data_IF_087164643624
#
_entry.id   IF_087164643624
#
_cell.length_a   1.000
_cell.length_b   1.000
_cell.length_c   1.000
_cell.angle_alpha   90.00
_cell.angle_beta   90.00
_cell.angle_gamma   90.00
#
_symmetry.space_group_name_H-M   'P 1'
#
loop_
_entity.id
_entity.type
_entity.pdbx_description
1 polymer ?
#
# COMPACT_ATOMS: atom_id res chain seq x y z
N UNK A 1 -9.81 -27.32 -37.90
CA UNK A 1 -8.12 -26.31 -37.80
C UNK A 1 -8.52 -24.87 -37.83
N UNK A 2 -9.71 -24.23 -38.99
CA UNK A 2 -9.62 -22.79 -38.70
C UNK A 2 -10.24 -22.45 -37.59
N UNK A 3 -10.91 -23.02 -36.66
CA UNK A 3 -12.09 -22.21 -35.21
C UNK A 3 -10.93 -22.21 -34.36
N UNK A 4 -9.44 -23.29 -34.44
CA UNK A 4 -8.20 -23.11 -33.21
C UNK A 4 -7.59 -22.16 -33.86
N UNK A 5 -7.28 -21.48 -34.93
CA UNK A 5 -6.18 -20.66 -35.73
C UNK A 5 -6.86 -19.47 -35.07
N UNK A 6 -8.63 -19.57 -35.42
CA UNK A 6 -9.17 -18.12 -35.29
C UNK A 6 -8.58 -17.89 -33.92
N UNK A 7 -9.41 -18.56 -32.66
CA UNK A 7 -9.11 -18.47 -31.58
C UNK A 7 -7.98 -18.42 -30.92
N UNK A 8 -6.73 -18.92 -31.46
CA UNK A 8 -5.43 -18.40 -30.96
C UNK A 8 -5.05 -17.19 -31.17
N UNK A 9 -5.52 -16.79 -32.63
CA UNK A 9 -5.39 -15.06 -32.74
C UNK A 9 -6.16 -14.07 -32.02
N UNK A 10 -7.47 -14.40 -31.29
CA UNK A 10 -8.04 -13.61 -30.63
C UNK A 10 -7.50 -13.48 -29.59
N UNK A 11 -6.62 -14.54 -28.67
CA UNK A 11 -5.95 -14.65 -27.53
C UNK A 11 -4.83 -14.13 -27.77
N UNK A 12 -4.55 -13.89 -28.52
CA UNK A 12 -3.00 -13.38 -28.92
C UNK A 12 -3.28 -11.74 -28.89
N UNK A 13 -4.05 -11.31 -30.16
CA UNK A 13 -4.68 -9.66 -29.55
C UNK A 13 -5.16 -9.24 -28.76
N UNK A 14 -5.77 -10.10 -27.30
CA UNK A 14 -6.54 -9.58 -26.75
C UNK A 14 -5.47 -10.03 -25.45
N UNK A 15 -3.99 -10.75 -25.20
CA UNK A 15 -3.09 -10.27 -24.57
C UNK A 15 -2.19 -8.82 -25.12
N UNK A 16 -1.82 -9.09 -26.44
CA UNK A 16 -0.96 -7.97 -27.00
C UNK A 16 -2.37 -6.56 -26.56
N UNK A 17 -3.52 -6.19 -26.61
CA UNK A 17 -4.02 -5.01 -25.88
C UNK A 17 -3.86 -4.52 -24.64
N UNK A 18 -3.86 -5.87 -23.54
CA UNK A 18 -3.53 -6.29 -22.15
C UNK A 18 -2.43 -5.36 -21.55
N UNK A 19 -1.53 -6.00 -22.64
CA UNK A 19 0.02 -5.35 -22.39
C UNK A 19 0.37 -4.48 -22.32
N UNK A 20 -0.16 -3.40 -23.62
CA UNK A 20 -0.18 -2.27 -23.74
C UNK A 20 -0.35 -1.49 -23.18
N UNK A 21 -1.73 -1.64 -22.64
CA UNK A 21 -2.32 -1.05 -21.70
C UNK A 21 -2.20 -1.04 -20.20
N UNK A 22 -1.47 -2.30 -20.03
CA UNK A 22 -0.47 -2.10 -18.52
C UNK A 22 0.49 -1.43 -18.60
N UNK A 23 1.36 -1.70 -19.72
CA UNK A 23 2.71 -0.81 -19.94
C UNK A 23 2.46 0.23 -19.80
N UNK A 24 1.26 1.44 -20.29
CA UNK A 24 1.32 2.58 -20.49
C UNK A 24 0.63 3.75 -18.99
N UNK A 25 0.06 2.31 -17.66
CA UNK A 25 0.21 2.81 -16.62
C UNK A 25 0.78 2.31 -15.65
N UNK A 26 1.87 1.93 -15.98
CA UNK A 26 2.66 1.07 -14.73
C UNK A 26 4.04 2.28 -15.10
N UNK A 27 4.44 3.24 -13.87
CA UNK A 27 5.53 3.90 -14.18
C UNK A 27 6.94 3.25 -14.69
N UNK A 28 7.99 3.94 -15.61
CA UNK A 28 9.20 3.43 -16.27
C UNK A 28 10.23 3.40 -15.06
N UNK A 29 10.05 3.92 -13.71
CA UNK A 29 11.27 4.19 -12.87
C UNK A 29 10.81 4.15 -11.49
N UNK A 30 10.92 4.37 -10.09
CA UNK A 30 11.31 4.78 -9.26
C UNK A 30 10.82 5.98 -9.02
N UNK A 31 11.57 6.86 -9.67
CA UNK A 31 11.50 7.97 -9.75
C UNK A 31 10.83 8.77 -10.08
N UNK A 32 9.98 8.16 -11.44
CA UNK A 32 8.47 8.83 -12.43
C UNK A 32 7.57 8.05 -11.37
N UNK A 33 7.69 7.05 -11.22
CA UNK A 33 6.58 6.74 -9.75
C UNK A 33 6.35 8.04 -8.76
N UNK A 34 7.27 8.55 -8.53
CA UNK A 34 7.59 9.54 -7.08
C UNK A 34 6.71 10.47 -7.80
N UNK A 35 7.25 10.79 -8.74
CA UNK A 35 7.38 12.13 -9.68
C UNK A 35 5.14 12.37 -9.89
N UNK A 36 4.96 11.38 -10.25
CA UNK A 36 3.70 10.63 -10.37
C UNK A 36 2.96 10.94 -9.32
N UNK A 37 3.62 10.67 -8.08
CA UNK A 37 2.94 10.52 -6.92
C UNK A 37 2.62 11.68 -6.12
N UNK A 38 3.35 13.18 -6.70
CA UNK A 38 3.33 13.90 -6.23
C UNK A 38 2.37 14.98 -7.16
N UNK A 39 1.83 14.72 -8.16
CA UNK A 39 0.69 15.22 -8.96
C UNK A 39 -0.14 15.50 -8.85
N UNK A 40 -0.86 16.46 -8.53
CA UNK A 40 -2.14 17.33 -7.90
C UNK A 40 -3.56 16.74 -8.72
N UNK A 41 -3.69 16.02 -9.52
CA UNK A 41 -4.92 16.10 -10.51
C UNK A 41 -5.80 14.24 -10.49
N UNK A 42 -4.85 13.49 -9.07
CA UNK A 42 -5.38 12.18 -8.71
C UNK A 42 -6.77 12.06 -8.09
N UNK A 43 -7.54 11.48 -7.67
CA UNK A 43 -8.37 11.28 -6.22
C UNK A 43 -7.58 10.81 -5.51
N UNK A 44 -8.20 10.89 -4.12
CA UNK A 44 -7.54 10.41 -2.92
C UNK A 44 -6.81 9.48 -2.70
N UNK A 45 -7.51 8.40 -3.62
CA UNK A 45 -7.07 6.72 -3.31
C UNK A 45 -6.46 6.35 -4.48
N UNK A 46 -6.43 7.17 -5.13
CA UNK A 46 -5.48 7.01 -6.55
C UNK A 46 -3.93 7.89 -6.31
N UNK A 47 -3.75 8.68 -5.37
CA UNK A 47 -2.75 9.25 -4.89
C UNK A 47 -1.56 8.14 -5.16
N UNK A 48 -1.30 7.18 -4.13
CA UNK A 48 -0.84 5.74 -4.69
C UNK A 48 -0.57 4.80 -5.22
N UNK A 49 -1.52 4.91 -6.90
CA UNK A 49 -1.28 4.46 -7.95
C UNK A 49 0.37 3.47 -8.00
N UNK A 50 0.62 5.30 -8.49
CA UNK A 50 2.47 4.73 -9.21
C UNK A 50 3.37 4.14 -8.25
N UNK A 51 3.16 4.84 -7.11
CA UNK A 51 3.79 3.72 -6.11
C UNK A 51 3.43 2.11 -6.12
N UNK A 52 2.39 2.19 -5.82
CA UNK A 52 1.87 0.41 -5.71
C UNK A 52 1.87 -0.10 -6.69
N UNK A 53 2.35 0.10 -7.78
CA UNK A 53 2.33 -0.35 -9.60
C UNK A 53 4.11 -0.70 -9.83
N UNK A 54 4.61 0.44 -9.29
CA UNK A 54 6.55 -0.50 -9.36
C UNK A 54 6.26 -1.11 -8.09
N UNK A 55 5.61 -1.60 -7.60
CA UNK A 55 6.07 -2.75 -6.45
C UNK A 55 7.08 -2.69 -5.48
N UNK A 56 8.05 -3.43 -5.25
CA UNK A 56 9.21 -3.24 -4.26
C UNK A 56 10.31 -3.08 -4.48
N UNK A 57 10.57 -2.36 -5.62
CA UNK A 57 11.49 -1.55 -6.45
C UNK A 57 11.24 0.05 -5.36
N UNK A 58 10.08 0.31 -5.01
CA UNK A 58 10.00 1.48 -4.61
C UNK A 58 10.31 1.68 -2.80
N UNK A 59 10.87 0.30 -2.59
CA UNK A 59 11.04 0.17 -0.58
C UNK A 59 12.09 0.47 -0.30
N UNK A 60 13.13 1.03 -0.67
CA UNK A 60 14.65 1.43 -0.57
C UNK A 60 14.34 3.32 -0.56
N UNK A 61 13.80 3.66 -1.58
CA UNK A 61 13.28 4.88 -1.90
C UNK A 61 12.24 5.51 -0.88
N UNK A 62 10.71 4.82 -0.80
CA UNK A 62 10.00 5.40 0.22
C UNK A 62 10.58 4.98 1.47
N UNK A 63 11.34 3.99 2.12
CA UNK A 63 12.20 3.94 3.31
C UNK A 63 12.82 4.90 3.57
N UNK A 64 13.55 6.06 2.91
CA UNK A 64 14.00 7.34 3.00
C UNK A 64 13.24 8.27 3.24
N UNK A 65 12.04 8.32 1.69
CA UNK A 65 11.25 9.47 2.24
C UNK A 65 10.16 9.49 3.22
N UNK A 66 9.39 8.42 4.08
CA UNK A 66 8.62 8.40 4.83
C UNK A 66 9.87 9.17 6.56
N UNK A 67 10.67 8.94 6.52
CA UNK A 67 11.09 9.78 7.67
C UNK A 67 11.06 11.41 7.55
N UNK A 68 11.52 11.69 6.62
CA UNK A 68 11.00 12.92 6.57
C UNK A 68 9.67 13.21 6.86
N UNK A 69 9.02 13.91 8.27
CA UNK A 69 7.93 14.61 8.81
C UNK A 69 7.14 15.58 7.92
N UNK A 70 8.09 16.27 7.20
CA UNK A 70 7.60 17.48 6.06
C UNK A 70 7.14 16.49 4.78
N UNK A 71 7.13 15.73 4.59
CA UNK A 71 6.73 15.16 3.58
C UNK A 71 5.37 15.27 2.78
N UNK A 72 4.96 15.76 1.87
CA UNK A 72 4.08 15.89 1.16
C UNK A 72 2.80 14.36 0.91
N UNK A 73 1.69 14.30 1.25
CA UNK A 73 1.28 12.68 0.66
C UNK A 73 1.81 11.75 1.80
N UNK A 74 2.33 11.58 2.66
CA UNK A 74 3.28 10.94 3.63
C UNK A 74 2.64 9.85 4.41
N UNK A 75 1.14 9.70 4.29
CA UNK A 75 0.19 8.99 5.20
C UNK A 75 -0.07 8.09 3.52
N UNK A 76 -0.14 8.22 2.49
CA UNK A 76 -0.05 7.26 1.18
C UNK A 76 1.09 7.48 1.27
N UNK A 77 2.22 7.74 1.42
CA UNK A 77 3.47 7.15 1.29
C UNK A 77 3.74 5.63 2.24
N UNK A 78 3.21 5.50 3.36
CA UNK A 78 3.44 4.64 4.42
C UNK A 78 1.91 3.88 3.95
N UNK A 79 0.79 3.90 3.65
CA UNK A 79 -0.06 3.31 3.50
C UNK A 79 0.18 2.66 1.78
N UNK A 80 1.01 3.16 0.76
CA UNK A 80 1.57 2.39 -0.17
C UNK A 80 2.67 1.47 0.29
N UNK A 81 3.28 1.56 1.00
CA UNK A 81 4.69 0.46 0.99
C UNK A 81 3.70 -0.66 2.54
N UNK A 82 2.51 -0.23 2.84
CA UNK A 82 1.53 -1.81 3.02
C UNK A 82 0.96 -2.15 2.09
N UNK A 83 0.27 -1.60 0.91
CA UNK A 83 0.13 -2.62 -0.06
C UNK A 83 0.97 -2.98 -1.39
N UNK A 84 2.08 -2.42 -1.32
CA UNK A 84 3.30 -3.27 -1.85
C UNK A 84 3.46 -4.49 -1.28
N UNK A 85 3.48 -4.41 0.00
CA UNK A 85 3.43 -5.94 0.79
C UNK A 85 5.05 -6.91 1.32
N UNK A 86 5.95 -5.31 0.70
CA UNK A 86 7.43 -6.30 1.05
C UNK A 86 7.83 -6.27 2.59
N UNK A 87 7.98 -7.25 2.78
CA UNK A 87 8.91 -7.56 4.43
C UNK A 87 10.24 -6.56 4.69
N UNK A 88 10.88 -6.27 3.71
CA UNK A 88 12.10 -5.57 4.03
C UNK A 88 11.37 -4.06 4.57
N UNK A 89 10.07 -3.85 4.27
CA UNK A 89 9.80 -2.20 5.04
C UNK A 89 9.07 -2.39 6.34
N UNK A 90 9.24 -3.61 6.52
CA UNK A 90 8.90 -3.71 8.32
C UNK A 90 9.54 -3.03 9.16
N UNK A 91 10.70 -2.75 9.10
CA UNK A 91 11.79 -2.50 9.52
C UNK A 91 11.88 -0.70 10.00
N UNK A 92 11.14 0.06 9.18
CA UNK A 92 10.98 1.54 8.75
C UNK A 92 9.67 1.59 9.54
N UNK A 93 8.41 0.75 9.04
CA UNK A 93 7.36 0.89 9.57
C UNK A 93 7.27 0.92 11.22
N UNK A 94 8.11 -0.31 11.79
CA UNK A 94 7.99 -0.20 13.61
C UNK A 94 8.95 0.94 13.89
N UNK A 95 9.89 1.66 13.28
CA UNK A 95 10.55 2.68 13.39
C UNK A 95 9.70 4.05 13.63
N UNK A 96 8.95 4.16 12.75
CA UNK A 96 7.27 5.46 12.83
C UNK A 96 6.76 5.27 13.95
N UNK A 97 5.88 3.65 14.04
CA UNK A 97 5.22 3.10 15.33
C UNK A 97 5.92 3.56 16.50
N UNK A 98 6.58 3.28 16.48
CA UNK A 98 7.81 3.52 18.06
C UNK A 98 8.10 4.53 18.17
N UNK A 99 7.74 6.18 17.60
CA UNK A 99 8.54 7.11 17.54
C UNK A 99 7.54 7.50 18.42
N UNK A 100 7.64 7.93 19.55
CA UNK A 100 6.27 9.14 20.73
C UNK A 100 6.69 10.17 20.53
N UNK A 101 7.20 10.78 20.17
CA UNK A 101 7.10 12.29 19.50
C UNK A 101 6.36 12.35 18.00
N UNK A 102 5.94 11.04 17.45
CA UNK A 102 5.77 11.00 16.21
C UNK A 102 3.58 11.51 16.26
N UNK A 103 3.81 11.96 14.99
CA UNK A 103 1.54 12.66 15.10
C UNK A 103 1.22 10.82 15.06
N UNK A 104 0.14 10.94 16.08
CA UNK A 104 -0.63 9.45 16.16
C UNK A 104 -0.97 8.65 14.96
N UNK A 105 -1.73 9.17 13.94
CA UNK A 105 -2.15 8.70 12.94
C UNK A 105 -1.16 8.06 12.11
N UNK A 106 -0.03 8.49 12.38
CA UNK A 106 1.55 8.08 11.27
C UNK A 106 1.75 6.73 11.73
N UNK A 107 2.01 6.43 13.42
CA UNK A 107 1.56 5.48 14.07
C UNK A 107 0.86 4.43 13.59
N UNK A 108 -0.36 4.88 13.86
CA UNK A 108 -1.19 4.17 13.78
C UNK A 108 -1.17 3.53 12.36
N UNK A 109 -1.25 4.26 11.09
CA UNK A 109 -0.74 3.93 9.80
C UNK A 109 0.07 2.87 9.08
N UNK A 110 0.80 2.91 10.24
CA UNK A 110 2.54 2.47 10.15
C UNK A 110 2.38 0.36 10.62
N UNK A 111 1.45 0.77 11.84
CA UNK A 111 0.96 -0.59 12.70
C UNK A 111 0.14 -0.92 11.48
N UNK A 112 -0.79 -0.31 11.05
CA UNK A 112 -1.79 -1.02 9.69
C UNK A 112 -1.27 -0.82 8.16
N UNK A 113 -0.11 -0.71 8.33
CA UNK A 113 0.77 -0.86 6.86
C UNK A 113 1.89 -2.40 7.37
N UNK A 114 1.62 -2.65 8.37
CA UNK A 114 2.91 -3.99 9.05
C UNK A 114 1.42 -4.83 9.12
N UNK A 115 0.19 -4.62 9.45
CA UNK A 115 -1.08 -6.01 9.31
C UNK A 115 -1.00 -6.04 8.04
N UNK A 116 -0.85 -5.46 6.60
CA UNK A 116 -1.07 -5.62 5.55
C UNK A 116 0.24 -6.67 4.91
N UNK A 117 1.34 -5.88 5.82
CA UNK A 117 2.33 -6.87 4.91
C UNK A 117 2.61 -8.25 5.43
N UNK A 118 2.59 -8.29 7.36
CA UNK A 118 2.68 -9.63 7.85
C UNK A 118 1.82 -9.12 9.13
N UNK A 119 0.40 -9.62 8.68
CA UNK A 119 -0.69 -9.71 10.01
C UNK A 119 -0.14 -10.17 11.44
N UNK A 120 0.53 -11.48 11.51
CA UNK A 120 0.92 -11.96 12.84
C UNK A 120 2.20 -11.07 13.37
N UNK A 121 3.12 -9.92 12.98
CA UNK A 121 3.98 -9.89 13.14
C UNK A 121 3.30 -8.59 13.37
N UNK A 122 2.35 -8.01 13.12
CA UNK A 122 1.33 -6.71 13.50
C UNK A 122 0.77 -7.05 15.33
N UNK A 123 0.21 -8.30 14.93
CA UNK A 123 -0.77 -9.18 16.22
C UNK A 123 0.40 -9.04 17.15
N UNK A 124 2.02 -9.10 17.21
CA UNK A 124 2.95 -9.76 17.88
C UNK A 124 3.20 -8.19 18.31
N UNK A 125 3.35 -7.12 17.59
CA UNK A 125 3.42 -6.19 18.11
C UNK A 125 2.67 -5.01 19.03
N UNK A 126 1.25 -5.04 18.77
CA UNK A 126 0.05 -4.54 18.87
C UNK A 126 -0.18 -4.78 20.64
N UNK A 127 0.65 -6.13 20.88
CA UNK A 127 0.64 -6.41 22.73
C UNK A 127 1.66 -5.21 23.09
N UNK A 128 1.98 -4.43 22.79
CA UNK A 128 2.74 -3.55 22.91
C UNK A 128 1.96 -2.30 23.32
N UNK A 129 1.25 -2.26 22.55
CA UNK A 129 0.02 -0.79 22.71
C UNK A 129 -1.22 -1.43 23.09
N UNK A 130 -1.50 -2.31 23.72
CA UNK A 130 -3.03 -2.49 24.74
C UNK A 130 -3.33 -1.57 25.11
N UNK A 131 -2.47 -0.65 26.16
CA UNK A 131 -2.78 0.44 27.03
C UNK A 131 -2.55 1.63 26.16
N UNK A 132 -2.38 1.73 25.18
CA UNK A 132 -1.89 3.10 24.40
C UNK A 132 -3.50 4.27 24.57
N UNK A 133 -2.81 4.92 24.76
CA UNK A 133 -4.20 6.33 25.07
C UNK A 133 -4.84 6.73 23.51
N UNK A 134 -3.60 6.78 22.65
CA UNK A 134 -3.89 7.16 21.23
C UNK A 134 -4.66 6.00 20.93
N UNK A 135 -5.74 6.70 20.74
CA UNK A 135 -7.97 6.23 20.01
C UNK A 135 -7.42 5.53 19.22
N UNK A 136 -6.77 5.76 17.96
CA UNK A 136 -6.70 5.16 16.81
C UNK A 136 -5.67 3.78 16.89
N UNK A 137 -4.70 3.83 17.81
CA UNK A 137 -3.55 2.80 17.72
C UNK A 137 -4.63 1.60 18.35
N UNK A 138 -5.36 2.18 19.70
CA UNK A 138 -5.83 1.46 20.35
C UNK A 138 -7.43 0.69 19.65
N UNK A 139 -7.99 0.90 19.00
CA UNK A 139 -8.90 0.47 18.09
C UNK A 139 -8.30 -0.60 16.99
N UNK A 140 -7.27 -0.36 16.72
CA UNK A 140 -6.46 -1.24 15.80
C UNK A 140 -5.76 -2.44 16.52
N UNK A 141 -5.00 -1.92 17.82
CA UNK A 141 -5.06 -2.96 18.37
C UNK A 141 -6.25 -3.96 18.82
N UNK A 142 -7.05 -3.65 19.20
CA UNK A 142 -8.26 -4.41 19.58
C UNK A 142 -8.70 -4.92 18.51
N UNK A 143 -8.70 -4.28 16.87
CA UNK A 143 -9.25 -5.47 15.94
C UNK A 143 -7.76 -6.53 15.16
N UNK A 144 -7.12 -6.07 15.70
CA UNK A 144 -5.82 -7.03 15.31
C UNK A 144 -5.80 -8.31 16.27
N UNK A 145 -6.24 -7.85 17.80
CA UNK A 145 -6.27 -8.68 18.62
C UNK A 145 -7.73 -9.77 18.79
N UNK A 146 -8.88 -9.11 18.39
CA UNK A 146 -9.94 -9.82 17.97
C UNK A 146 -9.68 -11.12 17.36
N UNK A 147 -10.49 -12.45 17.87
CA UNK A 147 -10.43 -13.30 17.08
C UNK A 147 -11.21 -13.20 15.74
N UNK A 148 -12.15 -12.25 15.30
CA UNK A 148 -12.88 -12.11 14.26
C UNK A 148 -12.51 -11.74 13.15
N UNK A 149 -11.82 -12.53 12.68
CA UNK A 149 -10.69 -12.39 11.13
C UNK A 149 -11.25 -11.01 10.35
N UNK A 150 -12.13 -11.08 10.26
CA UNK A 150 -12.85 -9.49 9.63
C UNK A 150 -12.62 -8.23 10.39
N UNK A 151 -12.30 -8.12 11.22
CA UNK A 151 -12.73 -6.60 12.09
C UNK A 151 -11.57 -5.38 11.48
N UNK A 152 -10.23 -6.21 11.63
CA UNK A 152 -9.24 -5.43 10.87
C UNK A 152 -9.46 -5.02 9.28
N UNK A 153 -9.81 -6.10 8.31
CA UNK A 153 -10.00 -5.26 7.27
C UNK A 153 -11.27 -4.64 7.12
N UNK A 154 -12.19 -4.67 7.85
CA UNK A 154 -12.82 -3.24 8.05
C UNK A 154 -13.01 -2.11 7.90
N UNK A 155 -11.52 -1.93 8.75
CA UNK A 155 -11.04 -0.99 9.70
C UNK A 155 -9.69 -0.34 8.46
N UNK A 156 -9.62 -0.78 7.47
CA UNK A 156 -8.37 -0.49 6.87
C UNK A 156 -8.57 0.55 5.59
N UNK A 157 -8.92 1.21 5.69
CA UNK A 157 -9.43 2.49 4.79
C UNK A 157 -8.34 3.06 3.60
N UNK A 158 -6.50 2.42 3.89
CA UNK A 158 -5.59 2.33 2.80
C UNK A 158 -5.80 1.27 1.69
N UNK A 159 -6.73 0.38 1.86
CA UNK A 159 -6.69 -0.93 1.02
C UNK A 159 -6.63 -0.48 -0.14
N UNK A 160 -5.17 -0.72 -1.35
CA UNK A 160 -6.02 -0.66 -2.73
C UNK A 160 -4.87 -1.96 -3.31
N UNK A 161 -5.36 -2.66 -4.03
CA UNK A 161 -5.05 -3.66 -4.65
C UNK A 161 -4.24 -3.29 -5.88
N UNK A 162 -2.85 -4.02 -6.42
CA UNK A 162 -2.79 -3.65 -7.32
C UNK A 162 -3.02 -3.46 -8.80
N UNK A 163 -4.68 -4.61 -9.13
CA UNK A 163 -5.56 -4.68 -10.23
C UNK A 163 -6.27 -3.22 -9.87
N UNK A 164 -6.66 -2.98 -8.87
CA UNK A 164 -7.64 -1.84 -8.49
C UNK A 164 -6.58 -0.50 -9.26
N UNK A 165 -5.26 -0.09 -8.58
CA UNK A 165 -4.48 0.57 -9.22
C UNK A 165 -4.23 1.08 -10.65
N UNK A 166 -4.04 -0.46 -11.32
CA UNK A 166 -3.64 -0.96 -12.49
C UNK A 166 -5.02 -0.40 -13.32
N UNK A 167 -5.90 -0.59 -13.44
CA UNK A 167 -7.62 0.00 -14.02
C UNK A 167 -7.58 1.55 -13.54
N UNK A 168 -7.19 1.82 -12.35
CA UNK A 168 -7.80 3.20 -12.05
C UNK A 168 -9.05 3.01 -11.56
N UNK A 169 -10.09 1.90 -11.11
CA UNK A 169 -10.93 2.17 -10.42
C UNK A 169 -10.74 3.04 -8.91
N UNK A 170 -12.21 3.68 -8.84
CA UNK A 170 -12.72 4.90 -7.53
C UNK A 170 -13.42 4.12 -7.23
N UNK A 171 -13.72 4.02 -5.72
CA UNK A 171 -14.96 3.68 -5.54
C UNK A 171 -16.53 5.06 -5.03
#
# INVERSE_FOLDING_TARGET
>A
MKIFTIFVVIIVGVVFLVFNFAKNKIPDSPEIALQEFYHENRAEDQIMDPLILMGSEMIPRLSKEILNKNMIHRRYAIGAIGNIGDENAISILVSILNDHQEIDYFRCDSLNSIAMINKEKARQLALKYRQSDVICLNELVQALLSDKEKSWEKMNYMRRGYLEALIGRHN
#
